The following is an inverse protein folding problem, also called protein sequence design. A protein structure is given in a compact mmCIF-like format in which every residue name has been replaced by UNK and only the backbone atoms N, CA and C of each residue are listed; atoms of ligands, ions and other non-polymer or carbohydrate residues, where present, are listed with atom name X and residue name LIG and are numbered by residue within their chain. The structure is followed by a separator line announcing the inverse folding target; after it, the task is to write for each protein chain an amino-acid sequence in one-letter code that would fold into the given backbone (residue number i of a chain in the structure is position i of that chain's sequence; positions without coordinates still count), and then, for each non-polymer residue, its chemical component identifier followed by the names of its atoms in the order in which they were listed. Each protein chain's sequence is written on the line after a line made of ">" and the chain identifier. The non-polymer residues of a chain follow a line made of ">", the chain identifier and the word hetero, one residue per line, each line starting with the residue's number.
data_IF_461868284704
#
_entry.id   IF_461868284704
#
_cell.length_a   1.000
_cell.length_b   1.000
_cell.length_c   1.000
_cell.angle_alpha   90.00
_cell.angle_beta   90.00
_cell.angle_gamma   90.00
#
_symmetry.space_group_name_H-M   'P 1'
#
loop_
_entity.id
_entity.type
_entity.pdbx_description
1 polymer ?
#
# COMPACT_ATOMS: atom_id res chain seq x y z
N UNK A 1 19.17 -0.75 12.11
CA UNK A 1 18.29 -0.85 13.33
C UNK A 1 17.01 -2.47 13.86
N UNK A 2 16.78 -2.79 15.18
CA UNK A 2 15.97 -3.68 15.28
C UNK A 2 14.45 -3.33 15.54
N UNK A 3 14.02 -4.12 15.06
CA UNK A 3 12.12 -3.83 14.99
C UNK A 3 11.67 -4.93 14.85
N UNK A 4 10.33 -4.79 15.80
CA UNK A 4 8.96 -5.52 15.86
C UNK A 4 8.23 -5.06 14.75
N UNK A 5 7.65 -6.42 14.23
CA UNK A 5 6.67 -6.14 13.45
C UNK A 5 5.15 -6.81 14.13
N UNK A 6 4.25 -6.53 14.36
CA UNK A 6 2.92 -6.77 14.63
C UNK A 6 1.85 -6.84 13.44
N UNK A 7 1.89 -7.82 12.25
CA UNK A 7 1.19 -7.49 11.40
C UNK A 7 0.26 -8.68 11.40
N UNK A 8 -0.75 -8.23 10.82
CA UNK A 8 -2.29 -8.69 10.95
C UNK A 8 -1.89 -9.87 9.68
N UNK A 9 -2.45 -10.95 9.99
CA UNK A 9 -2.41 -12.31 9.21
C UNK A 9 -3.99 -13.15 8.98
N UNK A 10 -4.66 -13.48 7.70
CA UNK A 10 -5.39 -13.67 7.49
C UNK A 10 -5.28 -14.81 6.66
N UNK A 11 -5.68 -15.94 6.49
CA UNK A 11 -5.45 -17.20 5.28
C UNK A 11 -6.44 -16.81 4.14
N UNK A 12 -7.44 -16.31 4.45
CA UNK A 12 -8.70 -16.10 3.68
C UNK A 12 -9.96 -15.44 4.18
N UNK A 13 -10.66 -15.18 3.34
CA UNK A 13 -12.05 -14.41 3.94
C UNK A 13 -13.14 -14.69 4.92
N UNK A 14 -12.47 -16.37 5.23
CA UNK A 14 -13.69 -17.41 5.71
C UNK A 14 -12.92 -17.28 7.30
N UNK A 15 -11.55 -17.03 7.20
CA UNK A 15 -10.84 -17.04 8.30
C UNK A 15 -11.04 -15.96 9.44
N UNK A 16 -10.77 -16.18 10.40
CA UNK A 16 -10.51 -14.98 11.49
C UNK A 16 -9.00 -14.83 11.42
N UNK A 17 -9.17 -13.31 11.48
CA UNK A 17 -7.66 -13.23 11.32
C UNK A 17 -6.80 -12.65 12.70
N UNK A 18 -5.79 -12.78 12.52
CA UNK A 18 -5.09 -12.02 14.01
C UNK A 18 -3.24 -11.51 13.90
N UNK A 19 -3.19 -10.73 15.12
CA UNK A 19 -1.74 -10.41 14.62
C UNK A 19 -0.66 -11.24 15.06
N UNK A 20 0.48 -11.55 14.46
CA UNK A 20 1.43 -12.10 14.09
C UNK A 20 2.81 -11.57 13.95
N UNK A 21 3.59 -11.71 15.52
CA UNK A 21 4.82 -11.01 15.70
C UNK A 21 5.94 -10.97 15.10
N UNK A 22 6.93 -10.28 14.52
CA UNK A 22 8.25 -10.86 13.84
C UNK A 22 9.03 -9.97 14.51
N UNK A 23 10.62 -10.28 14.49
CA UNK A 23 11.53 -9.60 14.79
C UNK A 23 12.28 -9.61 13.01
N UNK A 24 12.66 -8.43 13.37
CA UNK A 24 13.46 -7.80 12.15
C UNK A 24 15.22 -6.91 12.41
N UNK A 25 15.58 -8.34 12.79
CA UNK A 25 17.18 -7.39 13.03
C UNK A 25 17.99 -6.53 11.84
N UNK A 26 19.07 -5.61 12.70
CA UNK A 26 19.60 -5.29 11.19
C UNK A 26 18.67 -4.59 9.92
N UNK A 27 17.58 -4.05 10.29
CA UNK A 27 16.78 -2.95 9.09
C UNK A 27 17.57 -1.95 8.47
N UNK A 28 17.76 -1.66 7.61
CA UNK A 28 18.81 -0.52 6.99
C UNK A 28 17.93 0.92 6.88
N UNK A 29 17.96 1.76 7.54
CA UNK A 29 17.16 3.27 7.88
C UNK A 29 17.10 3.40 6.72
N UNK A 30 17.50 3.40 5.45
CA UNK A 30 17.41 3.61 4.15
C UNK A 30 16.58 2.91 3.53
N UNK A 31 16.17 1.91 4.22
CA UNK A 31 15.54 0.77 2.95
C UNK A 31 13.58 1.89 3.16
N UNK A 32 13.55 1.33 2.08
CA UNK A 32 11.28 2.15 2.10
C UNK A 32 10.58 0.65 3.02
N UNK A 33 9.73 1.26 3.78
CA UNK A 33 8.69 0.44 4.17
C UNK A 33 8.21 -1.27 3.63
N UNK A 34 8.14 -0.96 2.43
CA UNK A 34 8.19 -2.58 1.05
C UNK A 34 9.41 -2.99 1.33
N UNK A 35 10.39 -2.55 0.95
CA UNK A 35 11.75 -3.22 0.86
C UNK A 35 11.82 -4.27 2.64
N UNK A 36 11.48 -3.62 3.34
CA UNK A 36 11.52 -4.07 5.13
C UNK A 36 10.33 -5.13 4.93
N UNK A 37 9.45 -5.33 4.27
CA UNK A 37 8.64 -6.18 4.05
C UNK A 37 8.83 -6.94 2.99
N UNK A 38 9.57 -7.03 1.80
CA UNK A 38 10.20 -7.77 1.02
C UNK A 38 11.71 -8.98 1.59
N UNK A 39 12.34 -8.17 2.62
CA UNK A 39 13.05 -9.04 3.58
C UNK A 39 12.49 -9.87 4.41
N UNK A 40 11.67 -8.85 4.97
CA UNK A 40 10.79 -10.16 5.76
C UNK A 40 10.20 -11.40 4.95
N UNK A 41 9.39 -11.12 4.00
CA UNK A 41 9.14 -12.24 3.26
C UNK A 41 10.09 -13.11 2.56
N UNK A 42 11.81 -12.71 2.35
CA UNK A 42 12.61 -13.52 2.22
C UNK A 42 12.69 -14.48 3.06
N UNK A 43 12.87 -13.91 4.29
CA UNK A 43 13.49 -14.96 5.81
C UNK A 43 12.19 -15.27 6.00
N UNK A 44 10.69 -15.68 5.76
CA UNK A 44 9.58 -16.43 6.03
C UNK A 44 10.05 -17.67 4.42
N UNK A 45 10.07 -16.92 3.16
CA UNK A 45 10.04 -17.88 2.47
C UNK A 45 11.32 -18.93 2.87
N UNK A 46 12.46 -18.83 3.24
CA UNK A 46 13.37 -19.36 3.77
C UNK A 46 13.52 -20.19 4.80
N UNK A 47 12.61 -20.19 5.45
CA UNK A 47 11.99 -21.00 6.92
C UNK A 47 11.11 -22.09 6.10
N UNK A 48 10.39 -22.07 5.30
CA UNK A 48 9.06 -22.32 4.64
C UNK A 48 7.88 -22.04 5.24
N UNK A 49 8.29 -21.01 5.55
CA UNK A 49 6.65 -20.36 5.73
C UNK A 49 6.09 -19.32 4.44
N UNK A 50 4.69 -19.24 4.88
CA UNK A 50 4.12 -18.35 4.53
C UNK A 50 4.47 -17.29 3.98
N UNK A 51 4.62 -16.16 2.98
CA UNK A 51 5.20 -15.14 2.98
C UNK A 51 3.84 -14.07 3.60
N UNK A 52 4.09 -13.10 4.00
CA UNK A 52 2.67 -11.64 4.11
C UNK A 52 2.53 -11.41 2.82
N UNK A 53 1.14 -11.44 2.63
CA UNK A 53 0.69 -11.20 1.44
C UNK A 53 0.34 -9.72 1.79
N UNK A 54 0.60 -8.64 0.50
CA UNK A 54 0.36 -7.13 0.61
C UNK A 54 0.43 -6.89 -1.00
N UNK A 55 -0.29 -5.86 -1.31
CA UNK A 55 -0.18 -4.99 -2.59
C UNK A 55 0.46 -3.98 -3.13
N UNK A 56 1.42 -4.00 -4.04
CA UNK A 56 2.28 -3.18 -4.76
C UNK A 56 2.77 -3.51 -6.03
N UNK A 57 3.06 -2.24 -6.83
CA UNK A 57 3.46 -2.30 -7.83
C UNK A 57 4.44 -1.31 -8.36
N UNK A 58 4.04 -0.16 -8.89
CA UNK A 58 4.83 1.03 -9.39
C UNK A 58 6.08 1.47 -8.70
N UNK A 59 5.91 1.48 -7.08
CA UNK A 59 7.27 1.56 -6.33
C UNK A 59 7.32 3.56 -6.18
N UNK A 60 6.63 3.57 -6.96
CA UNK A 60 7.36 5.44 -6.80
C UNK A 60 5.78 6.59 -6.28
N UNK A 61 4.77 6.05 -5.74
CA UNK A 61 3.66 6.51 -5.51
C UNK A 61 3.02 6.61 -6.20
N UNK A 62 2.82 6.15 -7.53
CA UNK A 62 1.58 7.05 -8.43
C UNK A 62 0.59 5.45 -8.45
N UNK A 63 0.60 5.02 -8.43
CA UNK A 63 -0.57 3.77 -8.71
C UNK A 63 -1.21 3.22 -7.20
N UNK A 64 -1.38 3.76 -6.33
CA UNK A 64 -1.67 3.41 -4.93
C UNK A 64 -2.51 2.23 -4.45
N UNK A 65 -1.23 0.76 -5.07
CA UNK A 65 -1.49 -0.28 -4.60
C UNK A 65 -1.04 -0.25 -3.15
N UNK A 66 -0.21 -0.17 -2.72
CA UNK A 66 0.56 -0.04 -1.51
C UNK A 66 -0.27 0.52 -0.10
N UNK A 67 -1.53 0.24 -0.20
CA UNK A 67 -2.50 0.82 0.61
C UNK A 67 -2.08 -0.18 2.01
N UNK A 68 -1.70 0.83 3.35
CA UNK A 68 -2.08 -0.17 4.37
C UNK A 68 -2.19 0.76 5.61
N UNK A 69 -2.47 0.09 6.95
CA UNK A 69 -2.03 1.24 7.86
C UNK A 69 -1.06 0.41 8.80
N UNK A 70 -0.44 1.55 9.13
CA UNK A 70 1.15 1.16 10.05
C UNK A 70 0.94 2.08 11.53
N UNK A 71 0.99 1.52 12.11
CA UNK A 71 0.84 2.26 13.65
C UNK A 71 -0.50 3.13 13.51
N UNK A 72 -1.76 2.55 12.96
CA UNK A 72 -2.71 3.22 13.00
C UNK A 72 -2.83 4.59 12.04
N UNK A 73 -2.03 4.61 11.36
CA UNK A 73 -2.37 5.87 10.04
C UNK A 73 -2.33 4.97 8.86
N UNK A 74 -2.89 5.52 8.01
CA UNK A 74 -2.90 5.44 6.46
C UNK A 74 -1.51 5.69 6.23
N UNK A 75 -1.03 4.71 5.29
CA UNK A 75 0.41 5.14 4.47
C UNK A 75 1.47 5.07 5.80
N UNK A 76 1.04 5.11 7.19
CA UNK A 76 2.41 5.29 8.01
C UNK A 76 2.29 7.01 8.63
N UNK A 77 3.08 7.14 9.46
CA UNK A 77 3.10 8.16 10.48
C UNK A 77 3.82 9.54 10.11
N UNK A 78 3.97 9.47 8.71
CA UNK A 78 4.54 10.37 7.53
C UNK A 78 3.31 11.43 6.53
N UNK A 79 2.69 12.36 7.10
CA UNK A 79 2.05 12.95 5.93
C UNK A 79 2.70 13.15 4.78
N UNK A 80 1.60 12.63 3.80
CA UNK A 80 1.81 13.09 2.21
C UNK A 80 2.71 12.22 1.58
N UNK A 81 2.70 10.79 2.44
CA UNK A 81 3.78 9.83 1.82
C UNK A 81 3.10 8.61 1.36
N UNK A 82 3.27 8.01 0.28
CA UNK A 82 2.91 6.31 0.23
C UNK A 82 3.88 5.22 1.16
N UNK A 83 2.78 4.54 1.34
CA UNK A 83 3.95 3.18 2.17
C UNK A 83 5.25 2.66 1.12
N UNK A 84 5.13 2.72 -0.32
CA UNK A 84 6.43 2.10 -1.15
C UNK A 84 7.57 3.66 -0.84
N UNK A 85 6.98 4.89 -0.26
CA UNK A 85 8.18 6.19 0.09
C UNK A 85 8.39 6.08 1.55
N UNK A 86 7.59 5.91 1.91
CA UNK A 86 7.67 5.70 3.86
C UNK A 86 9.27 4.58 4.42
N UNK A 87 10.30 5.78 4.25
CA UNK A 87 11.34 5.52 4.67
C UNK A 87 11.61 4.76 6.26
N UNK A 88 12.04 4.02 6.06
CA UNK A 88 12.93 3.27 7.71
C UNK A 88 13.13 4.39 8.49
N UNK A 89 14.19 5.02 8.10
CA UNK A 89 14.38 6.28 9.26
C UNK A 89 13.68 7.33 10.09
N UNK A 90 12.59 6.68 9.67
CA UNK A 90 10.92 7.35 10.52
C UNK A 90 10.87 6.46 12.09
N UNK A 91 11.28 5.62 11.70
CA UNK A 91 11.61 4.43 13.01
C UNK A 91 12.53 4.63 13.71
N UNK A 92 12.68 4.18 14.96
CA UNK A 92 13.31 4.19 16.21
C UNK A 92 14.01 2.69 16.02
N UNK A 93 15.07 2.34 16.56
CA UNK A 93 15.45 1.37 16.84
C UNK A 93 15.10 0.71 18.34
N UNK A 94 14.51 -0.29 18.19
CA UNK A 94 13.25 -1.06 19.28
C UNK A 94 11.47 -0.90 19.05
N UNK A 95 11.42 -0.35 18.20
CA UNK A 95 9.98 0.17 17.61
C UNK A 95 9.39 -1.26 17.69
N UNK A 96 8.21 -1.16 17.77
CA UNK A 96 7.57 -1.94 17.52
C UNK A 96 6.34 -1.76 16.23
N UNK A 97 6.32 -1.95 15.79
CA UNK A 97 5.52 -1.47 14.12
C UNK A 97 4.19 -2.18 14.01
N UNK A 98 2.84 -1.74 14.30
CA UNK A 98 1.68 -2.20 14.08
C UNK A 98 1.07 -2.09 12.72
N UNK A 99 1.06 -3.18 11.46
CA UNK A 99 0.64 -2.90 10.18
C UNK A 99 -0.71 -3.98 10.59
N UNK A 100 -1.20 -3.36 9.18
CA UNK A 100 -3.08 -3.86 9.33
C UNK A 100 -3.68 -3.37 7.72
N UNK A 101 -4.37 -4.41 7.35
CA UNK A 101 -5.52 -4.51 6.07
C UNK A 101 -5.82 -3.21 6.20
N UNK A 102 -6.56 -2.29 5.58
CA UNK A 102 -7.80 -1.07 4.97
C UNK A 102 -8.86 -1.32 6.12
N UNK A 103 -9.35 -0.53 7.10
CA UNK A 103 -9.83 -0.20 8.52
C UNK A 103 -11.25 0.29 7.92
N UNK A 104 -11.94 -0.59 6.92
CA UNK A 104 -13.44 0.10 5.98
C UNK A 104 -14.27 -1.26 5.57
N UNK A 105 -15.23 -0.91 6.22
CA UNK A 105 -16.64 -2.27 5.70
C UNK A 105 -16.62 -2.61 4.05
N UNK A 106 -16.35 -1.50 3.33
CA UNK A 106 -16.37 -1.75 2.00
C UNK A 106 -15.04 -2.51 1.24
N UNK A 107 -14.16 -2.58 1.90
CA UNK A 107 -12.53 -3.35 1.52
C UNK A 107 -12.40 -4.02 2.70
N UNK A 108 -13.17 -5.57 2.36
CA UNK A 108 -13.14 -6.71 3.23
C UNK A 108 -11.36 -7.33 2.98
N UNK A 109 -10.98 -8.14 3.86
CA UNK A 109 -9.91 -9.01 3.62
C UNK A 109 -9.85 -10.00 3.05
N UNK A 110 -9.37 -9.99 1.67
CA UNK A 110 -8.55 -10.80 1.28
C UNK A 110 -7.78 -12.10 1.20
N UNK A 111 -6.73 -11.66 2.02
CA UNK A 111 -5.48 -12.22 2.49
C UNK A 111 -4.31 -11.44 3.22
N UNK A 112 -4.46 -11.85 4.50
CA UNK A 112 -3.52 -10.90 5.29
C UNK A 112 -3.67 -9.34 5.18
N UNK A 113 -2.81 -8.60 4.35
CA UNK A 113 -2.96 -7.42 4.21
C UNK A 113 -3.57 -6.73 2.92
N UNK A 114 -4.09 -7.59 1.73
CA UNK A 114 -4.61 -7.79 0.54
C UNK A 114 -6.38 -7.55 0.93
N UNK A 115 -7.18 -6.17 0.28
CA UNK A 115 -8.10 -6.19 0.39
C UNK A 115 -9.41 -6.15 -1.02
N UNK A 116 -10.60 -6.51 -0.83
CA UNK A 116 -11.24 -6.06 -2.10
C UNK A 116 -11.24 -4.84 -2.28
N UNK A 117 -10.97 -4.17 -3.36
CA UNK A 117 -11.06 -3.01 -4.08
C UNK A 117 -11.94 -2.94 -4.89
N UNK A 118 -13.31 -3.90 -5.37
CA UNK A 118 -13.89 -3.42 -6.30
C UNK A 118 -15.11 -2.58 -5.87
N UNK A 119 -15.02 -2.21 -4.11
CA UNK A 119 -16.10 -0.34 -4.07
C UNK A 119 -15.63 0.49 -4.76
N UNK A 120 -14.14 1.09 -5.36
CA UNK A 120 -13.28 1.72 -5.98
C UNK A 120 -14.01 1.80 -7.46
N UNK A 121 -13.61 0.36 -7.66
CA UNK A 121 -14.64 0.31 -9.60
C UNK A 121 -16.11 1.01 -9.11
N UNK A 122 -16.77 0.55 -8.53
CA UNK A 122 -17.81 1.01 -8.13
C UNK A 122 -18.43 2.60 -8.60
N UNK A 123 -17.45 3.35 -8.01
CA UNK A 123 -17.33 4.76 -7.37
C UNK A 123 -17.18 5.21 -8.80
N UNK A 124 -15.84 4.59 -9.39
CA UNK A 124 -15.66 4.95 -10.61
C UNK A 124 -16.80 4.92 -11.91
N UNK A 125 -17.25 4.34 -11.94
CA UNK A 125 -18.63 3.56 -12.78
C UNK A 125 -20.00 4.95 -12.52
N UNK A 126 -20.09 5.23 -11.40
CA UNK A 126 -20.71 5.82 -11.05
C UNK A 126 -21.03 7.29 -11.34
N UNK A 127 -19.39 7.93 -11.19
CA UNK A 127 -19.36 9.35 -12.05
C UNK A 127 -17.95 9.72 -12.32
N UNK A 128 -16.55 8.86 -12.36
CA UNK A 128 -15.47 9.32 -12.93
C UNK A 128 -15.45 8.91 -13.99
N UNK A 129 -16.37 9.84 -14.87
CA UNK A 129 -16.48 10.01 -16.41
C UNK A 129 -16.66 11.20 -17.12
N UNK A 130 -16.65 12.10 -17.72
CA UNK A 130 -17.17 12.73 -18.42
C UNK A 130 -18.23 12.37 -19.28
N UNK A 131 -19.36 12.54 -18.75
CA UNK A 131 -20.82 12.17 -19.76
C UNK A 131 -20.77 13.06 -20.77
N UNK A 132 -20.72 13.76 -21.14
CA UNK A 132 -20.82 15.17 -22.51
C UNK A 132 -19.27 15.25 -23.25
N UNK A 133 -19.67 15.33 -24.24
CA UNK A 133 -18.84 15.25 -25.25
C UNK A 133 -18.52 17.03 -25.54
N UNK A 134 -17.61 17.90 -25.30
CA UNK A 134 -17.58 19.12 -25.24
C UNK A 134 -16.95 19.20 -26.28
N UNK A 135 -16.89 18.44 -27.42
CA UNK A 135 -15.58 18.63 -28.62
C UNK A 135 -14.10 18.70 -28.59
N UNK A 136 -13.25 18.79 -29.61
CA UNK A 136 -11.74 18.68 -29.20
C UNK A 136 -11.67 20.25 -29.73
N UNK A 137 -10.39 21.10 -29.23
CA UNK A 137 -9.93 22.33 -30.05
C UNK A 137 -9.44 22.19 -31.40
N UNK A 138 -9.58 22.84 -31.77
CA UNK A 138 -9.67 22.95 -33.44
C UNK A 138 -7.79 22.55 -33.68
N UNK A 139 -7.13 21.80 -34.75
CA UNK A 139 -5.99 21.75 -34.62
C UNK A 139 -5.17 23.09 -34.78
N UNK A 140 -4.01 23.57 -33.90
CA UNK A 140 -3.51 24.52 -33.62
C UNK A 140 -2.66 25.68 -34.74
N UNK A 141 -2.32 24.71 -35.66
CA UNK A 141 -1.47 25.33 -37.21
C UNK A 141 -3.00 25.42 -38.37
N UNK A 142 -4.47 25.01 -37.90
CA UNK A 142 -5.72 25.35 -38.30
C UNK A 142 -6.51 26.80 -38.40
N UNK A 143 -5.62 27.45 -37.48
CA UNK A 143 -5.72 29.21 -37.15
C UNK A 143 -4.67 30.36 -37.58
N UNK A 144 -5.25 31.15 -38.96
CA UNK A 144 -4.41 31.42 -39.11
C UNK A 144 -3.69 32.71 -38.25
N UNK A 145 -2.85 33.29 -37.86
CA UNK A 145 -1.74 34.25 -37.13
C UNK A 145 -2.18 35.82 -38.58
N UNK A 146 -2.70 36.61 -37.40
CA UNK A 146 -3.19 38.33 -38.32
C UNK A 146 -1.71 38.48 -38.57
N UNK A 147 -2.01 39.32 -39.84
CA UNK A 147 -0.82 40.16 -40.29
C UNK A 147 -0.52 41.48 -39.50
#
# INVERSE_FOLDING_TARGET
>A
MNLTLKIWRQKDTKSKGKFVTYKMPDVSPEMSFLEMLDALNHKLIGSGDDPVAFEHDCREGICGSCGMYINGHPHGPVPAVTTCLLSMRHFSDGDTITVEPWRAKPFPVIKDLIVDRSAMDQIQIAGGFISVNTGAAPEANSILVPK
#
